data_IF_425215694995
#
_entry.id   IF_425215694995
#
_cell.length_a   1.000
_cell.length_b   1.000
_cell.length_c   1.000
_cell.angle_alpha   90.00
_cell.angle_beta   90.00
_cell.angle_gamma   90.00
#
_symmetry.space_group_name_H-M   'P 1'
#
loop_
_entity.id
_entity.type
_entity.pdbx_description
1 polymer ?
#
# COMPACT_ATOMS: atom_id res chain seq x y z
N UNK A 1 8.55 -13.34 -2.62
CA UNK A 1 7.33 -13.49 -3.13
C UNK A 1 5.97 -14.32 -2.56
N UNK A 2 5.07 -13.55 -2.64
CA UNK A 2 3.94 -13.77 -1.63
C UNK A 2 2.32 -13.69 -2.26
N UNK A 3 1.31 -14.32 -1.61
CA UNK A 3 0.23 -14.07 -2.24
C UNK A 3 -0.41 -13.14 -1.13
N UNK A 4 -0.78 -11.81 -1.44
CA UNK A 4 -1.79 -11.14 -0.70
C UNK A 4 -3.45 -11.37 -1.02
N UNK A 5 -3.80 -11.75 -0.13
CA UNK A 5 -5.26 -11.77 0.16
C UNK A 5 -6.53 -11.23 0.19
N UNK A 6 -7.26 -10.72 -0.46
CA UNK A 6 -8.90 -10.23 -0.40
C UNK A 6 -10.02 -10.72 0.08
N UNK A 7 -10.67 -10.43 0.65
CA UNK A 7 -11.55 -10.76 1.04
C UNK A 7 -12.99 -10.62 -0.14
N UNK A 8 -13.23 -11.70 -0.83
CA UNK A 8 -13.81 -11.98 -2.04
C UNK A 8 -15.06 -10.77 -2.52
N UNK A 9 -13.26 -9.75 -2.81
CA UNK A 9 -13.99 -8.54 -3.48
C UNK A 9 -13.33 -8.36 -4.74
N UNK A 10 -13.08 -9.15 -5.90
CA UNK A 10 -12.58 -9.89 -7.38
C UNK A 10 -12.64 -8.20 -7.98
N UNK A 11 -13.25 -7.26 -7.93
CA UNK A 11 -13.49 -5.95 -8.24
C UNK A 11 -12.41 -5.04 -7.58
N UNK A 12 -12.08 -4.71 -6.23
CA UNK A 12 -11.31 -4.09 -5.82
C UNK A 12 -10.31 -4.78 -6.39
N UNK A 13 -9.66 -6.32 -5.84
CA UNK A 13 -8.84 -6.78 -6.01
C UNK A 13 -7.81 -6.18 -7.75
N UNK A 14 -8.76 -6.27 -8.83
CA UNK A 14 -8.47 -6.23 -9.73
C UNK A 14 -8.39 -4.44 -10.46
N UNK A 15 -8.21 -3.76 -9.24
CA UNK A 15 -7.78 -2.37 -9.44
C UNK A 15 -6.53 -2.43 -9.75
N UNK A 16 -5.71 -3.48 -9.02
CA UNK A 16 -4.43 -3.33 -9.51
C UNK A 16 -3.87 -3.97 -10.34
N UNK A 17 -2.51 -3.11 -11.07
CA UNK A 17 -1.92 -2.95 -12.59
C UNK A 17 -0.95 -3.77 -12.13
N UNK A 18 -0.21 -4.30 -12.99
CA UNK A 18 0.95 -5.57 -12.55
C UNK A 18 2.22 -3.83 -12.62
N UNK A 19 3.17 -4.09 -11.57
CA UNK A 19 4.53 -3.21 -11.54
C UNK A 19 4.10 -2.33 -10.68
N UNK A 20 2.58 -1.72 -10.68
CA UNK A 20 2.16 -1.19 -9.24
C UNK A 20 2.84 -1.46 -7.82
N UNK A 21 3.25 -0.32 -7.13
CA UNK A 21 3.52 -0.49 -5.86
C UNK A 21 2.50 -0.21 -4.99
N UNK A 22 2.65 -0.83 -3.99
CA UNK A 22 1.69 -0.78 -2.66
C UNK A 22 2.71 -0.38 -1.65
N UNK A 23 1.58 0.49 -0.81
CA UNK A 23 2.32 0.72 0.70
C UNK A 23 1.14 -0.27 1.48
N UNK A 24 1.46 -1.09 2.15
CA UNK A 24 0.83 -2.12 2.81
C UNK A 24 0.57 -1.25 4.85
N UNK A 25 -0.46 -1.30 4.93
CA UNK A 25 -0.51 -0.27 6.39
C UNK A 25 -1.41 -1.75 7.46
N UNK A 26 -0.70 -1.28 8.71
CA UNK A 26 -1.11 -2.11 9.94
C UNK A 26 -1.34 -1.43 11.27
N UNK A 27 -2.40 -1.19 11.82
CA UNK A 27 -2.59 -0.44 12.95
C UNK A 27 -1.94 0.56 12.73
N UNK A 28 -2.01 1.68 11.88
CA UNK A 28 -1.78 2.82 11.51
C UNK A 28 -0.04 3.12 10.90
N UNK A 29 0.40 2.31 10.90
CA UNK A 29 1.64 1.61 10.41
C UNK A 29 1.70 1.77 8.79
N UNK A 30 2.90 1.76 8.25
CA UNK A 30 3.20 1.22 7.06
C UNK A 30 4.27 0.24 7.44
N UNK A 31 3.82 -0.71 7.11
CA UNK A 31 4.55 -2.20 7.17
C UNK A 31 5.99 -2.94 6.27
N UNK A 32 4.99 -2.52 5.04
CA UNK A 32 5.80 -3.34 3.78
C UNK A 32 5.33 -1.75 2.40
N UNK A 33 6.76 -1.76 1.77
CA UNK A 33 6.14 -1.56 0.42
C UNK A 33 6.57 -2.66 -0.60
N UNK A 34 5.29 -3.10 -1.12
CA UNK A 34 5.05 -4.26 -1.97
C UNK A 34 4.98 -4.01 -3.48
N UNK A 35 5.17 -4.91 -4.78
CA UNK A 35 5.04 -4.79 -6.20
C UNK A 35 4.25 -5.61 -6.90
N UNK A 36 3.58 -5.36 -7.30
CA UNK A 36 2.33 -6.35 -7.83
C UNK A 36 3.10 -7.37 -9.15
N UNK A 37 3.21 -8.54 -9.10
CA UNK A 37 3.67 -8.92 -10.15
C UNK A 37 2.82 -9.95 -11.28
N UNK A 38 1.65 -10.58 -10.96
CA UNK A 38 0.54 -10.64 -11.61
C UNK A 38 -0.40 -9.65 -12.46
N UNK A 39 -0.85 -9.90 -13.52
CA UNK A 39 -2.13 -9.41 -14.43
C UNK A 39 -3.19 -8.98 -13.87
N UNK A 40 -4.05 -10.29 -12.98
CA UNK A 40 -5.23 -10.41 -12.81
C UNK A 40 -5.52 -10.99 -10.90
N UNK A 41 -6.40 -10.34 -10.00
CA UNK A 41 -6.37 -11.92 -9.00
C UNK A 41 -6.74 -12.98 -9.68
N UNK A 42 -5.99 -14.30 -8.51
CA UNK A 42 -5.77 -15.29 -9.07
C UNK A 42 -7.07 -15.80 -7.68
N UNK A 43 -7.62 -16.98 -7.36
CA UNK A 43 -8.37 -17.96 -6.28
C UNK A 43 -7.40 -19.08 -6.13
N UNK A 44 -7.91 -19.32 -5.04
CA UNK A 44 -6.94 -20.55 -4.59
C UNK A 44 -8.36 -21.81 -4.82
N UNK A 45 -8.19 -23.06 -4.87
CA UNK A 45 -9.12 -24.19 -4.22
C UNK A 45 -9.26 -24.06 -3.17
N UNK A 46 -10.14 -23.40 -2.41
CA UNK A 46 -11.07 -23.44 -0.81
C UNK A 46 -12.07 -22.97 -1.01
N UNK A 47 -12.73 -23.02 0.26
CA UNK A 47 -13.51 -22.65 0.75
C UNK A 47 -13.47 -21.88 1.56
N UNK A 48 -12.78 -20.48 1.31
CA UNK A 48 -12.33 -19.49 2.27
C UNK A 48 -12.83 -18.60 1.79
N UNK A 49 -13.38 -17.85 2.43
CA UNK A 49 -13.69 -15.95 2.33
C UNK A 49 -12.19 -15.04 1.76
N UNK A 50 -11.16 -15.60 2.03
CA UNK A 50 -10.30 -15.30 1.47
C UNK A 50 -8.93 -16.11 0.56
N UNK A 51 -9.94 -16.69 -0.43
CA UNK A 51 -9.49 -17.58 -1.18
C UNK A 51 -8.75 -16.54 -2.64
N UNK A 52 -8.88 -15.55 -2.82
CA UNK A 52 -8.47 -14.31 -3.62
C UNK A 52 -7.56 -13.46 -3.51
N UNK A 53 -6.37 -13.58 -4.45
CA UNK A 53 -5.19 -13.16 -3.98
C UNK A 53 -4.60 -12.10 -5.01
N UNK A 54 -3.53 -11.63 -5.17
CA UNK A 54 -2.53 -10.62 -5.96
C UNK A 54 -1.05 -11.51 -5.71
N UNK A 55 -0.40 -11.87 -6.40
CA UNK A 55 1.16 -12.15 -6.83
C UNK A 55 1.94 -11.02 -6.53
N UNK A 56 2.54 -10.57 -5.13
CA UNK A 56 3.30 -9.51 -5.03
C UNK A 56 4.46 -10.01 -4.39
N UNK A 57 5.93 -8.58 -4.61
CA UNK A 57 7.11 -8.85 -4.35
C UNK A 57 7.35 -7.99 -3.21
N UNK A 58 8.33 -8.25 -2.41
CA UNK A 58 8.59 -7.21 -1.16
C UNK A 58 9.59 -6.38 -1.92
N UNK A 59 9.45 -5.52 -1.60
CA UNK A 59 10.68 -4.04 -1.94
C UNK A 59 11.19 -3.42 -0.94
N UNK A 60 9.78 -3.46 0.39
CA UNK A 60 10.95 -3.15 1.54
C UNK A 60 9.69 -3.65 2.57
N UNK A 61 10.48 -4.04 4.21
CA UNK A 61 9.49 -4.24 5.27
C UNK A 61 10.29 -3.40 6.21
N UNK A 62 9.49 -3.26 7.36
CA UNK A 62 9.75 -2.66 8.60
C UNK A 62 10.41 -3.90 9.05
N UNK A 63 11.70 -3.79 10.05
CA UNK A 63 12.66 -4.82 10.82
C UNK A 63 11.76 -4.86 11.87
N UNK A 64 11.76 -6.03 12.67
CA UNK A 64 11.72 -5.86 14.03
C UNK A 64 10.39 -6.52 14.15
N UNK A 65 10.17 -6.65 15.80
CA UNK A 65 8.57 -6.84 16.01
C UNK A 65 8.36 -5.65 16.76
N UNK A 66 8.17 -4.60 16.57
CA UNK A 66 7.58 -3.00 16.82
C UNK A 66 7.83 -1.89 16.17
N UNK A 67 7.10 -1.75 15.56
CA UNK A 67 7.03 -1.06 14.78
C UNK A 67 7.86 0.30 15.60
N UNK A 68 9.16 0.80 14.40
CA UNK A 68 9.27 2.25 15.61
C UNK A 68 8.25 3.57 15.35
N UNK A 69 8.06 4.61 15.88
CA UNK A 69 7.72 5.71 15.39
C UNK A 69 8.01 6.59 14.19
N UNK A 70 9.21 6.33 13.45
CA UNK A 70 9.19 6.80 11.61
C UNK A 70 8.31 6.29 10.94
N UNK A 71 7.84 4.99 11.01
CA UNK A 71 7.05 4.38 9.85
C UNK A 71 5.96 4.62 10.19
N UNK A 72 5.15 5.43 10.99
CA UNK A 72 3.86 5.73 11.44
C UNK A 72 2.88 6.29 10.02
N UNK A 73 1.79 5.81 9.24
CA UNK A 73 1.10 6.27 8.31
C UNK A 73 1.61 7.51 7.65
N UNK A 74 1.19 8.61 8.91
CA UNK A 74 1.12 9.92 8.89
C UNK A 74 2.59 10.41 7.92
N UNK A 75 3.60 10.14 8.95
CA UNK A 75 4.77 10.53 8.68
C UNK A 75 5.48 10.22 7.35
N UNK A 76 5.36 8.72 6.92
CA UNK A 76 5.06 8.04 5.75
C UNK A 76 5.09 8.70 4.45
N UNK A 77 3.70 9.33 4.38
CA UNK A 77 2.25 9.74 3.83
C UNK A 77 2.85 11.50 3.71
N UNK A 78 3.12 12.13 4.74
CA UNK A 78 3.50 13.14 5.17
C UNK A 78 2.24 13.92 5.29
N UNK A 79 1.36 13.47 5.62
CA UNK A 79 -0.33 13.98 5.83
C UNK A 79 -0.92 13.24 6.43
N UNK A 80 -2.24 14.12 7.78
CA UNK A 80 -2.37 13.15 8.71
C UNK A 80 -3.50 12.82 8.29
N UNK A 81 -4.21 13.08 7.21
CA UNK A 81 -5.92 12.69 6.57
C UNK A 81 -5.37 11.26 6.40
N UNK A 82 -4.30 10.67 6.14
CA UNK A 82 -4.24 9.52 5.86
C UNK A 82 -4.48 8.10 6.97
N UNK A 83 -4.81 8.74 8.31
CA UNK A 83 -4.83 7.88 9.09
C UNK A 83 -6.30 7.48 9.52
N UNK A 84 -7.20 8.26 8.76
CA UNK A 84 -9.11 8.01 8.05
C UNK A 84 -8.83 7.22 6.89
N UNK A 85 -8.08 6.84 6.22
CA UNK A 85 -8.25 6.23 4.91
C UNK A 85 -8.41 4.25 5.53
N UNK A 86 -9.92 3.92 5.62
CA UNK A 86 -10.02 2.82 6.21
C UNK A 86 -10.46 1.36 4.84
N UNK A 87 -10.82 0.63 5.32
CA UNK A 87 -11.93 -0.58 4.82
C UNK A 87 -10.63 -1.29 3.44
N UNK A 88 -9.73 -1.43 3.41
CA UNK A 88 -8.88 -2.89 3.10
C UNK A 88 -9.01 -2.91 1.03
N UNK A 89 -9.91 -1.25 0.62
CA UNK A 89 -9.95 -0.76 -0.63
C UNK A 89 -8.50 -0.47 -0.75
N UNK A 90 -8.19 -0.70 -1.98
CA UNK A 90 -7.39 -0.49 -3.23
C UNK A 90 -7.26 1.02 -3.27
N UNK A 91 -6.50 1.97 -2.67
CA UNK A 91 -7.20 3.27 -2.86
C UNK A 91 -5.54 3.83 -3.76
N UNK A 92 -6.40 4.70 -5.19
CA UNK A 92 -4.84 5.32 -5.91
C UNK A 92 -4.55 6.36 -5.27
N UNK A 93 -3.38 6.29 -4.97
CA UNK A 93 -3.35 8.00 -4.25
C UNK A 93 -3.76 9.33 -4.70
N UNK A 94 -3.30 9.01 -6.21
CA UNK A 94 -3.11 10.79 -7.01
C UNK A 94 -4.95 10.82 -7.42
N UNK A 95 -5.67 9.64 -6.74
CA UNK A 95 -6.96 9.88 -7.28
C UNK A 95 -8.17 10.77 -5.56
N UNK A 96 -7.24 10.67 -4.80
CA UNK A 96 -7.91 10.95 -3.50
C UNK A 96 -7.14 12.82 -3.23
N UNK A 97 -8.72 13.44 -3.16
CA UNK A 97 -8.66 14.98 -2.59
C UNK A 97 -7.51 14.89 -1.86
N UNK A 98 -7.34 14.51 -0.28
CA UNK A 98 -6.25 14.83 0.19
C UNK A 98 -4.77 14.51 0.49
N UNK A 99 -4.68 13.56 -0.26
CA UNK A 99 -3.42 13.70 -1.22
C UNK A 99 -3.35 14.54 -2.23
N UNK A 100 -3.99 15.10 -3.06
CA UNK A 100 -3.80 15.83 -3.87
C UNK A 100 -3.63 17.33 -3.39
N UNK A 101 -4.48 17.45 -2.05
CA UNK A 101 -4.49 18.62 -1.27
C UNK A 101 -2.85 18.29 -0.83
N UNK A 102 -2.21 17.75 -0.76
CA UNK A 102 -1.28 17.51 0.78
C UNK A 102 -0.14 17.51 -0.58
N UNK A 103 0.17 17.12 -1.81
CA UNK A 103 0.84 16.65 -2.52
C UNK A 103 1.16 17.63 -3.93
N UNK A 104 0.12 17.54 -4.59
CA UNK A 104 -0.01 18.28 -5.89
C UNK A 104 1.09 19.79 -6.39
N UNK A 105 0.78 20.20 -4.71
CA UNK A 105 1.58 21.84 -5.09
C UNK A 105 3.52 21.68 -4.66
N UNK A 106 3.60 20.55 -4.16
CA UNK A 106 4.96 19.88 -4.00
C UNK A 106 5.32 18.45 -5.68
N UNK A 107 4.81 18.79 -6.39
CA UNK A 107 5.05 17.79 -7.82
C UNK A 107 4.34 16.94 -7.81
N UNK A 108 3.41 16.25 -6.69
CA UNK A 108 2.04 15.45 -6.91
C UNK A 108 2.98 13.94 -6.92
N UNK A 109 2.89 12.95 -7.18
CA UNK A 109 2.80 11.43 -7.21
C UNK A 109 4.78 11.45 -7.33
N UNK A 110 5.67 12.31 -8.00
CA UNK A 110 6.76 11.83 -7.97
C UNK A 110 7.30 12.24 -6.94
N UNK A 111 6.73 13.45 -6.27
CA UNK A 111 7.68 13.78 -5.38
C UNK A 111 7.47 13.08 -3.91
N UNK A 112 5.86 12.66 -4.00
CA UNK A 112 5.66 11.62 -2.82
C UNK A 112 6.45 10.87 -3.19
N UNK A 113 6.94 9.66 -4.04
CA UNK A 113 7.48 8.66 -4.20
C UNK A 113 9.07 9.26 -3.97
N UNK A 114 9.50 10.40 -4.26
CA UNK A 114 10.91 10.66 -3.99
C UNK A 114 10.89 10.83 -2.45
N UNK A 115 9.72 11.43 -1.80
CA UNK A 115 9.96 11.57 -0.03
C UNK A 115 9.98 9.85 0.21
N UNK A 116 8.67 9.29 0.05
CA UNK A 116 8.57 7.41 0.13
C UNK A 116 10.20 6.87 0.01
N UNK A 117 10.69 7.46 -0.30
CA UNK A 117 12.27 6.50 -0.62
C UNK A 117 13.29 7.31 0.44
N UNK A 118 12.85 8.82 0.53
CA UNK A 118 14.07 8.83 1.26
C UNK A 118 13.75 8.40 3.04
N UNK A 119 12.47 8.35 2.80
CA UNK A 119 11.77 8.12 4.56
C UNK A 119 12.29 6.41 4.58
N UNK A 120 12.08 5.50 3.98
CA UNK A 120 12.44 4.40 3.68
C UNK A 120 13.83 3.82 3.59
N UNK A 121 14.52 4.63 3.34
CA UNK A 121 16.01 4.50 3.60
C UNK A 121 16.97 4.54 4.64
N UNK A 122 16.07 5.78 5.41
CA UNK A 122 16.63 5.74 6.64
C UNK A 122 16.45 5.45 8.16
N UNK A 123 15.48 3.84 7.84
CA UNK A 123 14.59 3.24 8.56
C UNK A 123 15.65 1.72 8.73
#
# INVERSE_FOLDING_TARGET
MFKLAWKDDEANANRLKRDDLILLRQHGYVTHLVKVLNRQAEREDSSSDWNLYRIVEVVWAIGGTKPPPSVKAELIFGYPEVLAYMGGDVMKLEELPTFKKAWDTQGGLLAFQQHVQHKLADI
#
